data_IF_369265590683
#
_entry.id   IF_369265590683
#
_cell.length_a   1.000
_cell.length_b   1.000
_cell.length_c   1.000
_cell.angle_alpha   90.00
_cell.angle_beta   90.00
_cell.angle_gamma   90.00
#
_symmetry.space_group_name_H-M   'P 1'
#
loop_
_entity.id
_entity.type
_entity.pdbx_description
1 polymer ?
#
# COMPACT_ATOMS: atom_id res chain seq x y z
N UNK A 1 5.93 -14.30 38.39
CA UNK A 1 6.56 -13.44 37.65
C UNK A 1 7.23 -12.74 36.23
N UNK A 2 8.21 -14.71 35.77
CA UNK A 2 8.65 -14.89 34.81
C UNK A 2 8.38 -14.91 33.76
N UNK A 3 7.08 -15.79 33.53
CA UNK A 3 6.05 -15.66 32.64
C UNK A 3 5.50 -14.39 31.97
N UNK A 4 4.79 -13.92 32.75
CA UNK A 4 4.03 -12.52 32.80
C UNK A 4 4.75 -11.58 31.86
N UNK A 5 6.58 -11.11 31.83
CA UNK A 5 7.13 -10.29 31.35
C UNK A 5 7.11 -10.71 30.11
N UNK A 6 7.52 -12.35 29.84
CA UNK A 6 7.73 -12.51 28.51
C UNK A 6 6.51 -12.33 27.59
N UNK A 7 4.89 -12.75 28.12
CA UNK A 7 3.98 -12.45 27.48
C UNK A 7 3.63 -11.06 27.18
N UNK A 8 4.16 -9.87 28.20
CA UNK A 8 4.45 -8.67 27.80
C UNK A 8 5.32 -7.94 26.60
N UNK A 9 6.15 -8.82 26.76
CA UNK A 9 7.51 -8.42 26.04
C UNK A 9 6.83 -9.16 24.62
N UNK A 10 6.28 -10.01 24.11
CA UNK A 10 5.73 -10.67 22.77
C UNK A 10 4.69 -10.08 22.11
N UNK A 11 4.09 -9.22 23.26
CA UNK A 11 2.57 -8.26 22.98
C UNK A 11 3.23 -7.14 22.35
N UNK A 12 4.40 -6.73 23.26
CA UNK A 12 4.85 -5.27 23.31
C UNK A 12 5.58 -5.29 21.55
N UNK A 13 6.24 -6.24 20.94
CA UNK A 13 6.91 -6.57 19.70
C UNK A 13 5.90 -6.92 18.86
N UNK A 14 5.26 -7.60 18.72
CA UNK A 14 4.32 -7.88 17.96
C UNK A 14 3.22 -5.99 17.77
N UNK A 15 2.98 -5.07 18.62
CA UNK A 15 2.26 -4.58 18.32
C UNK A 15 3.29 -2.77 17.98
N UNK A 16 4.51 -3.01 18.53
CA UNK A 16 5.36 -2.08 17.96
C UNK A 16 5.50 -2.69 15.86
N UNK A 17 5.33 -3.70 15.76
CA UNK A 17 5.75 -4.62 14.30
C UNK A 17 4.50 -4.01 13.73
N UNK A 18 3.51 -4.32 14.35
CA UNK A 18 1.87 -3.73 13.63
C UNK A 18 2.02 -1.92 13.34
N UNK A 19 2.41 -1.26 14.15
CA UNK A 19 2.99 0.28 14.54
C UNK A 19 3.32 0.50 13.41
N UNK A 20 4.94 0.00 13.16
CA UNK A 20 5.68 0.28 12.34
C UNK A 20 5.09 -0.30 10.90
N UNK A 21 4.48 -1.03 10.64
CA UNK A 21 4.37 -1.80 9.41
C UNK A 21 3.26 -0.40 8.78
N UNK A 22 2.43 -0.04 9.60
CA UNK A 22 1.20 0.65 9.16
C UNK A 22 1.67 2.20 8.82
N UNK A 23 2.61 2.32 9.75
CA UNK A 23 3.03 3.90 9.35
C UNK A 23 4.22 3.50 8.02
N UNK A 24 4.88 2.65 7.58
CA UNK A 24 5.86 2.33 6.57
C UNK A 24 5.21 1.99 5.18
N UNK A 25 3.37 1.53 5.57
CA UNK A 25 3.40 0.78 4.04
C UNK A 25 3.13 1.22 2.98
N UNK A 26 2.51 2.55 3.04
CA UNK A 26 2.65 3.59 1.63
C UNK A 26 4.18 3.72 1.13
N UNK A 27 5.16 4.11 1.90
CA UNK A 27 6.35 4.12 1.79
C UNK A 27 7.25 2.76 0.77
N UNK A 28 6.96 1.48 1.85
CA UNK A 28 6.91 0.50 1.11
C UNK A 28 6.85 0.38 -0.60
N UNK A 29 5.33 0.26 -0.51
CA UNK A 29 4.98 0.38 -1.83
C UNK A 29 5.29 0.85 -2.56
N UNK A 30 5.57 2.48 -2.68
CA UNK A 30 5.95 3.28 -3.96
C UNK A 30 7.48 3.11 -3.94
N UNK A 31 8.39 3.01 -2.99
CA UNK A 31 9.38 2.42 -2.98
C UNK A 31 9.83 1.59 -4.19
N UNK A 32 9.09 0.31 -3.90
CA UNK A 32 8.78 -1.32 -4.77
C UNK A 32 8.24 -0.65 -6.45
N UNK A 33 7.21 -0.25 -6.06
CA UNK A 33 7.01 0.51 -7.46
C UNK A 33 7.65 1.44 -8.12
N UNK A 34 8.61 2.15 -7.51
CA UNK A 34 9.45 2.75 -8.20
C UNK A 34 11.31 2.60 -8.31
N UNK A 35 11.66 1.37 -7.44
CA UNK A 35 13.24 1.01 -7.87
C UNK A 35 13.10 -0.40 -8.55
N UNK A 36 11.82 -1.44 -8.45
CA UNK A 36 11.54 -2.69 -8.95
C UNK A 36 10.78 -3.08 -10.22
N UNK A 37 9.96 -1.68 -10.43
CA UNK A 37 8.99 -2.02 -11.91
C UNK A 37 8.00 -3.08 -11.21
N UNK A 38 7.57 -2.81 -9.93
CA UNK A 38 6.85 -3.83 -9.40
C UNK A 38 5.54 -3.76 -9.72
N UNK A 39 4.94 -4.15 -10.63
CA UNK A 39 3.42 -3.52 -10.98
C UNK A 39 2.06 -3.61 -10.06
N UNK A 40 2.18 -5.38 -9.38
CA UNK A 40 1.36 -5.27 -7.90
C UNK A 40 1.76 -4.08 -7.13
N UNK A 41 2.93 -3.91 -6.62
CA UNK A 41 3.11 -3.07 -5.54
C UNK A 41 2.46 -1.08 -6.19
N UNK A 42 3.03 -1.26 -7.10
CA UNK A 42 2.31 0.30 -8.13
C UNK A 42 1.04 0.24 -7.62
N UNK A 43 0.38 -0.83 -8.06
CA UNK A 43 -1.68 -0.90 -7.92
C UNK A 43 -1.91 -0.59 -6.18
N UNK A 44 -0.72 -1.25 -5.44
CA UNK A 44 -1.34 -1.16 -3.94
C UNK A 44 -0.85 0.44 -3.85
N UNK A 45 0.26 0.91 -3.88
CA UNK A 45 0.52 2.21 -3.75
C UNK A 45 -0.54 3.06 -4.34
N UNK A 46 -0.93 2.90 -5.42
CA UNK A 46 -2.06 3.48 -6.15
C UNK A 46 -3.35 4.11 -4.95
N UNK A 47 -3.87 2.65 -4.57
CA UNK A 47 -4.95 2.40 -3.47
C UNK A 47 -4.33 3.14 -2.24
N UNK A 48 -3.40 3.08 -1.61
CA UNK A 48 -3.27 3.90 -0.54
C UNK A 48 -3.10 5.35 -0.90
N UNK A 49 -2.67 6.01 -1.53
CA UNK A 49 -2.69 7.35 -2.13
C UNK A 49 -4.09 7.67 -2.17
N UNK A 50 -5.41 7.02 -2.62
CA UNK A 50 -6.68 7.25 -3.23
C UNK A 50 -6.79 7.47 -1.35
N UNK A 51 -6.65 6.92 -0.32
CA UNK A 51 -7.09 6.59 0.75
C UNK A 51 -6.51 8.03 1.46
N UNK A 52 -5.58 8.05 1.19
CA UNK A 52 -4.46 9.31 1.57
C UNK A 52 -4.68 10.91 1.26
N UNK A 53 -5.91 10.97 0.31
CA UNK A 53 -6.63 11.78 -0.52
C UNK A 53 -5.85 12.71 -1.67
N UNK A 54 -4.45 11.51 -2.05
CA UNK A 54 -3.53 12.31 -2.97
C UNK A 54 -3.86 11.56 -4.34
N UNK A 55 -5.09 12.20 -5.07
CA UNK A 55 -5.88 11.80 -6.38
C UNK A 55 -4.57 11.63 -7.84
N UNK A 56 -3.56 12.77 -7.32
CA UNK A 56 -2.96 12.94 -8.53
C UNK A 56 -1.58 11.89 -8.66
N UNK A 57 -0.82 11.66 -7.32
CA UNK A 57 -0.37 10.68 -7.15
C UNK A 57 -0.79 9.03 -7.28
N UNK A 58 -1.98 9.03 -6.76
CA UNK A 58 -2.88 7.52 -7.10
C UNK A 58 -2.91 7.59 -8.77
N UNK A 59 -3.02 8.30 -9.22
CA UNK A 59 -3.42 8.35 -10.89
C UNK A 59 -1.98 8.06 -11.50
N UNK A 60 -1.07 8.35 -10.69
CA UNK A 60 0.43 8.12 -11.33
C UNK A 60 0.64 6.97 -10.75
N UNK A 61 0.06 6.46 -10.05
CA UNK A 61 1.12 5.00 -10.06
C UNK A 61 0.15 3.60 -10.57
N UNK A 62 -1.28 4.37 -10.42
CA UNK A 62 -2.50 3.27 -11.23
C UNK A 62 -2.17 3.13 -12.58
N UNK A 63 -1.15 4.02 -13.28
CA UNK A 63 -1.22 4.16 -14.82
C UNK A 63 -0.23 3.02 -14.75
N UNK A 64 1.09 3.91 -14.16
CA UNK A 64 2.29 2.66 -14.16
C UNK A 64 1.85 1.29 -13.90
N UNK A 65 1.01 1.25 -13.22
CA UNK A 65 0.83 -0.57 -12.51
C UNK A 65 0.43 -1.23 -13.74
N UNK A 66 -0.64 -0.58 -15.01
CA UNK A 66 -1.20 -0.75 -16.00
C UNK A 66 -0.25 -1.04 -17.44
N UNK A 67 1.09 -0.21 -16.91
CA UNK A 67 1.78 -0.07 -18.04
C UNK A 67 3.12 -0.86 -17.59
N UNK A 68 2.88 -1.41 -16.56
CA UNK A 68 3.72 -3.08 -16.44
C UNK A 68 2.87 -4.11 -16.24
N UNK A 69 1.72 -4.15 -17.08
CA UNK A 69 0.69 -5.45 -17.39
C UNK A 69 0.34 -6.31 -16.08
N UNK A 70 -0.01 -4.94 -15.08
CA UNK A 70 -0.76 -5.39 -13.81
C UNK A 70 -2.27 -5.03 -14.53
N UNK A 71 -3.28 -7.00 -14.43
CA UNK A 71 -4.78 -6.42 -15.04
C UNK A 71 -5.32 -5.75 -14.31
N UNK A 72 -5.53 -5.99 -13.05
CA UNK A 72 -6.21 -5.29 -12.23
C UNK A 72 -6.07 -3.45 -12.08
N UNK A 73 -4.97 -2.92 -12.62
CA UNK A 73 -5.03 -1.70 -12.80
C UNK A 73 -5.77 -1.41 -13.62
N UNK A 74 -5.51 -2.30 -14.93
CA UNK A 74 -6.04 -1.41 -16.49
C UNK A 74 -7.22 -1.90 -16.15
N UNK A 75 -7.73 -2.48 -16.05
CA UNK A 75 -9.43 -2.99 -15.42
C UNK A 75 -9.73 -1.76 -14.74
N UNK A 76 -9.27 -1.35 -13.28
CA UNK A 76 -9.52 -0.19 -12.45
C UNK A 76 -9.74 1.22 -13.31
N UNK A 77 -8.54 1.15 -15.11
CA UNK A 77 -8.52 2.61 -15.62
C UNK A 77 -9.63 2.36 -16.55
N UNK A 78 -10.46 1.74 -16.69
CA UNK A 78 -11.31 1.30 -17.40
C UNK A 78 -12.53 1.72 -17.10
N UNK A 79 -12.82 1.57 -15.62
CA UNK A 79 -14.12 2.09 -15.01
C UNK A 79 -13.97 3.45 -14.90
N UNK A 80 -15.35 3.95 -14.96
CA UNK A 80 -15.64 5.63 -14.88
C UNK A 80 -15.62 5.86 -13.70
N UNK A 81 -14.60 6.92 -13.46
CA UNK A 81 -14.62 7.63 -12.16
C UNK A 81 -15.30 7.82 -10.88
N UNK A 82 -16.11 7.84 -11.37
CA UNK A 82 -17.95 7.81 -10.36
C UNK A 82 -17.53 6.48 -9.30
N UNK A 83 -17.10 5.40 -9.71
CA UNK A 83 -16.78 4.56 -8.91
C UNK A 83 -15.48 4.56 -8.01
N UNK A 84 -14.40 4.84 -8.57
CA UNK A 84 -13.16 4.90 -8.15
C UNK A 84 -12.65 5.30 -6.60
N UNK A 85 -13.58 6.40 -6.31
CA UNK A 85 -13.65 7.41 -5.34
C UNK A 85 -14.82 6.83 -4.15
N UNK A 86 -14.38 6.84 -3.10
CA UNK A 86 -14.95 7.22 -1.94
C UNK A 86 -15.70 8.67 -1.46
#
# INVERSE_FOLDING_TARGET
>A
MKFQYKLATIVFTIFTLVVLYVRFETALYSWFCDNEDNGAACFVASNLYIEGSDQDTADRYLKKSCKLKYSLACEKLDLPKQIIQP
#
